data_IF_930422851737
#
_entry.id   IF_930422851737
#
_cell.length_a   1.000
_cell.length_b   1.000
_cell.length_c   1.000
_cell.angle_alpha   90.00
_cell.angle_beta   90.00
_cell.angle_gamma   90.00
#
_symmetry.space_group_name_H-M   'P 1'
#
loop_
_entity.id
_entity.type
_entity.pdbx_description
1 polymer ?
#
# COMPACT_ATOMS: atom_id res chain seq x y z
N UNK A 1 -0.64 -15.19 8.00
CA UNK A 1 -0.79 -13.72 7.85
C UNK A 1 0.68 -13.02 7.86
N UNK A 2 0.69 -12.39 6.48
CA UNK A 2 1.66 -11.69 5.55
C UNK A 2 2.18 -10.43 6.41
N UNK A 3 3.23 -10.39 6.89
CA UNK A 3 3.97 -9.01 7.65
C UNK A 3 3.07 -7.84 7.17
N UNK A 4 2.45 -7.12 8.06
CA UNK A 4 1.60 -5.77 7.78
C UNK A 4 2.35 -4.80 6.43
N UNK A 5 3.46 -5.13 6.67
CA UNK A 5 4.66 -3.67 5.92
C UNK A 5 4.59 -4.37 4.71
N UNK A 6 4.95 -5.63 4.47
CA UNK A 6 4.86 -5.87 2.93
C UNK A 6 3.47 -5.93 2.19
N UNK A 7 2.25 -6.05 3.41
CA UNK A 7 1.03 -5.79 2.01
C UNK A 7 1.03 -4.06 2.17
N UNK A 8 1.23 -3.70 2.76
CA UNK A 8 1.02 -2.14 2.38
C UNK A 8 2.29 -1.57 1.62
N UNK A 9 3.09 -2.18 1.26
CA UNK A 9 4.30 -1.96 0.50
C UNK A 9 3.62 -2.51 -1.40
N UNK A 10 3.04 -4.04 -1.43
CA UNK A 10 2.78 -4.67 -2.28
C UNK A 10 1.15 -3.58 -3.11
N UNK A 11 0.30 -2.94 -1.83
CA UNK A 11 -0.61 -1.99 -2.50
C UNK A 11 -0.27 -0.75 -2.89
N UNK A 12 0.78 -0.14 -2.53
CA UNK A 12 1.22 1.18 -2.70
C UNK A 12 2.08 0.98 -4.40
N UNK A 13 2.39 -0.44 -4.62
CA UNK A 13 3.60 -0.58 -6.00
C UNK A 13 2.08 -1.58 -6.97
N UNK A 14 1.25 -1.54 -6.23
CA UNK A 14 0.39 -2.33 -7.65
C UNK A 14 0.13 -1.34 -8.49
N UNK A 15 -0.13 -1.40 -9.84
CA UNK A 15 -0.24 -0.69 -10.79
C UNK A 15 -1.28 -0.05 -10.94
N UNK A 16 -1.39 1.42 -10.85
CA UNK A 16 -2.63 1.82 -10.70
C UNK A 16 -3.40 2.67 -9.49
N UNK A 17 -2.18 2.18 -8.40
CA UNK A 17 -2.81 2.72 -7.22
C UNK A 17 -1.22 3.58 -7.11
N UNK A 18 -1.99 5.10 -6.82
CA UNK A 18 -1.53 6.19 -6.37
C UNK A 18 -1.81 6.23 -4.67
N UNK A 19 -0.98 7.76 -4.48
CA UNK A 19 -1.34 7.70 -2.45
C UNK A 19 -2.62 8.10 -2.62
N UNK A 20 -3.31 8.99 -3.44
CA UNK A 20 -5.00 8.66 -2.95
C UNK A 20 -5.59 7.94 -3.00
N UNK A 21 -5.66 6.84 -3.70
CA UNK A 21 -6.40 5.64 -3.92
C UNK A 21 -5.76 4.82 -2.77
N UNK A 22 -4.25 4.57 -2.55
CA UNK A 22 -4.22 3.56 -1.04
C UNK A 22 -4.56 4.23 -0.11
N UNK A 23 -4.58 5.82 0.35
CA UNK A 23 -5.48 6.12 1.29
C UNK A 23 -6.95 6.03 1.51
N UNK A 24 -7.53 6.07 0.58
CA UNK A 24 -8.98 5.92 0.14
C UNK A 24 -9.22 4.88 0.70
N UNK A 25 -8.56 3.31 -0.12
CA UNK A 25 -8.84 2.08 0.42
C UNK A 25 -8.16 1.63 1.69
N UNK A 26 -7.60 2.22 2.14
CA UNK A 26 -6.64 1.73 3.50
C UNK A 26 -8.21 2.54 4.36
N UNK A 27 -8.50 3.57 4.69
CA UNK A 27 -9.49 4.21 4.91
C UNK A 27 -11.42 3.12 5.02
N UNK A 28 -11.01 2.38 3.23
CA UNK A 28 -12.34 1.94 2.89
C UNK A 28 -11.98 0.68 4.06
N UNK A 29 -10.97 -0.57 3.66
CA UNK A 29 -11.00 -1.73 4.28
C UNK A 29 -10.10 -2.19 5.72
N UNK A 30 -10.29 -0.75 6.44
CA UNK A 30 -8.72 -0.97 7.57
C UNK A 30 -7.35 -1.47 7.05
N UNK A 31 -7.23 -2.37 6.65
CA UNK A 31 -5.82 -2.73 5.84
C UNK A 31 -5.88 -3.03 4.69
N UNK A 32 -4.07 -3.19 4.39
CA UNK A 32 -3.72 -3.02 3.03
C UNK A 32 -3.87 -4.70 2.67
N UNK A 33 -3.88 -5.81 3.35
CA UNK A 33 -4.30 -7.15 3.02
C UNK A 33 -5.94 -7.36 2.51
N UNK A 34 -7.15 -6.77 3.40
CA UNK A 34 -7.83 -6.16 3.20
C UNK A 34 -8.24 -5.60 2.08
N UNK A 35 -7.76 -4.27 1.51
CA UNK A 35 -7.63 -3.91 0.43
C UNK A 35 -7.49 -4.50 -0.86
N UNK A 36 -6.37 -5.46 -1.25
CA UNK A 36 -5.48 -6.25 -2.00
C UNK A 36 -6.73 -7.14 -2.23
N UNK A 37 -7.31 -7.96 -1.29
CA UNK A 37 -7.96 -9.04 -1.38
C UNK A 37 -9.52 -8.42 -2.09
N UNK A 38 -9.82 -7.65 -1.98
CA UNK A 38 -11.16 -6.44 -2.40
C UNK A 38 -10.42 -6.10 -4.05
N UNK A 39 -9.62 -5.98 -4.00
CA UNK A 39 -8.97 -5.08 -5.49
C UNK A 39 -9.89 -5.72 -6.92
N UNK A 40 -9.81 -6.86 -6.99
CA UNK A 40 -10.49 -7.90 -8.09
C UNK A 40 -11.76 -7.27 -8.18
N UNK A 41 -12.71 -7.56 -7.04
CA UNK A 41 -13.86 -7.35 -6.96
C UNK A 41 -14.41 -5.46 -7.53
N UNK A 42 -13.91 -4.71 -6.88
CA UNK A 42 -13.68 -3.51 -7.26
C UNK A 42 -13.42 -3.07 -8.77
N UNK A 43 -12.74 -4.12 -9.65
CA UNK A 43 -12.15 -3.59 -10.83
C UNK A 43 -13.27 -4.09 -11.70
N UNK A 44 -14.48 -5.34 -11.25
CA UNK A 44 -15.21 -5.57 -12.01
C UNK A 44 -16.99 -4.82 -11.46
N UNK A 45 -16.58 -4.43 -10.64
CA UNK A 45 -18.00 -3.29 -10.34
C UNK A 45 -17.64 -1.71 -11.03
N UNK A 46 -16.61 -1.52 -11.45
CA UNK A 46 -15.89 0.00 -11.97
C UNK A 46 -16.10 -0.50 -13.36
N UNK A 47 -16.38 -2.05 -14.10
CA UNK A 47 -16.64 -1.55 -15.47
C UNK A 47 -14.98 -2.13 -16.43
N UNK A 48 -13.69 -1.93 -15.14
CA UNK A 48 -12.62 -2.13 -15.67
C UNK A 48 -11.67 -3.32 -15.61
N UNK A 49 -10.45 -3.37 -16.14
CA UNK A 49 -9.61 -4.17 -15.83
C UNK A 49 -9.10 -4.53 -14.59
N UNK A 50 -8.67 -5.72 -13.34
CA UNK A 50 -8.06 -5.64 -12.42
C UNK A 50 -7.16 -4.95 -12.38
N UNK A 51 -6.34 -4.37 -11.53
CA UNK A 51 -4.68 -4.25 -11.02
C UNK A 51 -3.69 -5.44 -10.93
N UNK A 52 -2.77 -5.21 -11.96
CA UNK A 52 -1.96 -6.15 -11.08
C UNK A 52 -1.03 -6.21 -10.54
N UNK A 53 -1.86 -7.23 -9.06
CA UNK A 53 -1.46 -6.53 -7.88
C UNK A 53 0.48 -7.04 -7.83
N UNK A 54 0.69 -6.07 -7.18
CA UNK A 54 2.38 -6.56 -6.84
C UNK A 54 2.56 -7.71 -5.89
N UNK A 55 3.38 -8.60 -6.51
CA UNK A 55 3.85 -9.61 -5.90
C UNK A 55 4.56 -9.54 -4.54
N UNK A 56 4.68 -10.42 -3.71
CA UNK A 56 5.12 -9.84 -2.18
C UNK A 56 6.67 -10.19 -2.31
N UNK A 57 7.10 -10.99 -3.15
CA UNK A 57 8.37 -11.36 -3.68
C UNK A 57 9.13 -9.91 -3.88
N UNK A 58 8.72 -9.04 -4.52
CA UNK A 58 8.99 -7.60 -5.21
C UNK A 58 9.23 -7.07 -3.43
N UNK A 59 7.85 -6.76 -2.49
CA UNK A 59 7.88 -5.98 -1.90
C UNK A 59 9.05 -6.88 -0.69
N UNK A 60 9.12 -7.52 -0.23
CA UNK A 60 10.17 -8.59 0.72
C UNK A 60 11.63 -8.41 0.25
N UNK A 61 11.79 -8.30 -1.47
CA UNK A 61 13.12 -7.60 -1.83
C UNK A 61 13.34 -6.34 -1.68
N UNK A 62 12.33 -5.60 -2.08
CA UNK A 62 12.82 -3.99 -1.68
C UNK A 62 13.38 -3.79 0.04
N UNK A 63 12.07 -4.62 1.28
CA UNK A 63 12.30 -4.42 2.53
C UNK A 63 13.55 -4.79 2.73
N UNK A 64 13.88 -5.72 2.46
CA UNK A 64 15.51 -6.35 2.48
C UNK A 64 17.02 -5.65 2.36
N UNK A 65 16.57 -4.40 1.01
CA UNK A 65 17.42 -4.15 0.41
C UNK A 65 17.26 -2.31 1.66
N UNK A 66 16.12 -1.87 2.17
CA UNK A 66 16.10 -1.20 2.75
C UNK A 66 16.43 -1.19 4.30
N UNK A 67 16.47 -2.53 4.73
CA UNK A 67 17.23 -2.93 5.72
C UNK A 67 18.73 -3.08 5.49
N UNK A 68 19.25 -3.14 4.45
CA UNK A 68 20.63 -3.63 4.56
C UNK A 68 21.27 -2.21 4.45
N UNK A 69 20.40 -1.15 3.76
CA UNK A 69 20.95 0.60 4.13
C UNK A 69 20.79 1.02 5.20
N UNK A 70 19.95 0.98 6.34
CA UNK A 70 19.55 0.81 7.79
C UNK A 70 18.37 1.96 7.59
N UNK A 71 17.75 1.78 6.67
CA UNK A 71 16.13 2.77 6.38
C UNK A 71 15.30 2.22 7.38
N UNK A 72 14.21 2.85 7.62
CA UNK A 72 13.18 1.90 8.18
C UNK A 72 11.86 2.75 7.15
N UNK A 73 10.52 1.92 6.89
CA UNK A 73 9.41 2.80 6.43
C UNK A 73 8.54 3.35 7.23
N UNK A 74 7.96 4.29 7.00
CA UNK A 74 7.06 5.45 7.65
C UNK A 74 5.90 5.28 6.63
N UNK A 75 4.66 5.33 7.67
CA UNK A 75 3.34 5.10 6.82
C UNK A 75 2.65 6.09 7.39
N UNK A 76 1.57 6.69 6.51
CA UNK A 76 0.47 7.61 6.90
C UNK A 76 0.29 7.67 8.81
N UNK A 77 -0.09 6.02 9.62
CA UNK A 77 -0.81 6.12 10.25
C UNK A 77 0.44 5.72 11.51
N UNK A 78 1.62 5.90 11.40
CA UNK A 78 2.76 5.99 11.95
C UNK A 78 3.31 7.29 12.85
N UNK A 79 3.39 7.05 14.24
CA UNK A 79 3.79 8.23 14.74
C UNK A 79 4.47 9.23 14.49
N UNK A 80 5.47 8.34 13.64
CA UNK A 80 6.63 9.49 13.17
C UNK A 80 6.43 10.18 11.87
N UNK A 81 5.12 9.92 11.32
CA UNK A 81 5.22 10.51 10.17
C UNK A 81 5.19 11.60 9.94
N UNK A 82 5.47 12.54 9.37
CA UNK A 82 5.50 14.37 9.90
C UNK A 82 4.01 14.75 9.76
N UNK A 83 3.51 15.35 10.93
CA UNK A 83 1.99 16.06 10.79
C UNK A 83 1.45 16.90 9.63
N UNK A 84 2.42 17.56 8.92
CA UNK A 84 2.17 18.42 8.34
C UNK A 84 2.14 17.64 7.11
N UNK A 85 2.78 16.25 6.84
CA UNK A 85 2.87 15.92 5.42
C UNK A 85 1.40 15.47 5.20
N UNK A 86 0.91 14.75 6.26
CA UNK A 86 -0.20 14.03 6.55
C UNK A 86 -1.05 14.74 5.83
N UNK A 87 -1.18 16.01 6.42
CA UNK A 87 -2.34 17.04 5.84
C UNK A 87 -2.59 17.58 4.13
N UNK A 88 -1.57 16.61 3.30
CA UNK A 88 -1.44 17.04 2.11
C UNK A 88 -2.28 16.08 1.20
N UNK A 89 -3.35 16.49 0.66
CA UNK A 89 -3.88 15.63 -0.11
C UNK A 89 -3.33 14.12 -0.97
N UNK A 90 -2.09 14.86 -1.59
CA UNK A 90 -1.46 13.68 -2.47
C UNK A 90 -0.55 12.84 -1.66
N UNK A 91 -0.49 12.89 0.04
CA UNK A 91 0.42 12.41 1.02
C UNK A 91 0.58 10.96 0.59
#
# INVERSE_FOLDING_TARGET
MTDPTVSRLRLIRTTGIGPVTYRQLIARFGSADAAIEALPMLAQRGGGRAPKIADSALAEREMAATAKLGARYLFLDDPDYPRLLAEIETA
#
